data_IF_172599282224
#
_entry.id   IF_172599282224
#
_cell.length_a   1.000
_cell.length_b   1.000
_cell.length_c   1.000
_cell.angle_alpha   90.00
_cell.angle_beta   90.00
_cell.angle_gamma   90.00
#
_symmetry.space_group_name_H-M   'P 1'
#
loop_
_entity.id
_entity.type
_entity.pdbx_description
1 polymer ?
#
# COMPACT_ATOMS: atom_id res chain seq x y z
N UNK A 1 19.19 -13.83 7.60
CA UNK A 1 18.84 -14.86 6.73
C UNK A 1 19.20 -15.24 5.52
N UNK A 2 19.24 -16.74 5.55
CA UNK A 2 19.72 -17.23 4.26
C UNK A 2 19.23 -17.23 2.79
N UNK A 3 20.09 -16.46 2.29
CA UNK A 3 20.73 -15.85 0.95
C UNK A 3 19.74 -17.18 -0.18
N UNK A 4 18.25 -17.20 -0.66
CA UNK A 4 17.83 -17.60 -1.81
C UNK A 4 18.21 -17.73 -3.21
N UNK A 5 18.42 -19.24 -3.27
CA UNK A 5 19.25 -19.51 -4.78
C UNK A 5 18.31 -19.88 -5.50
N UNK A 6 18.07 -20.34 -7.09
CA UNK A 6 17.31 -20.87 -7.76
C UNK A 6 17.12 -22.13 -7.67
N UNK A 7 17.61 -23.03 -6.83
CA UNK A 7 17.42 -24.50 -6.47
C UNK A 7 16.48 -24.14 -5.18
N UNK A 8 16.09 -22.70 -4.33
CA UNK A 8 14.46 -22.97 -3.79
C UNK A 8 12.88 -22.90 -4.50
N UNK A 9 13.59 -22.85 -6.30
CA UNK A 9 12.29 -23.14 -6.72
C UNK A 9 12.14 -24.38 -7.99
N UNK A 10 12.67 -25.27 -7.32
CA UNK A 10 12.44 -26.56 -7.81
C UNK A 10 12.04 -26.95 -9.42
N UNK A 11 12.93 -26.50 -10.27
CA UNK A 11 12.83 -26.50 -11.76
C UNK A 11 14.11 -26.95 -12.66
N UNK A 12 13.74 -27.72 -13.53
CA UNK A 12 14.68 -28.10 -14.70
C UNK A 12 14.84 -26.77 -15.65
N UNK A 13 16.46 -26.72 -15.02
CA UNK A 13 16.87 -25.36 -15.63
C UNK A 13 17.83 -25.63 -16.33
N UNK A 14 18.19 -25.31 -18.14
CA UNK A 14 20.00 -26.05 -18.54
C UNK A 14 20.76 -25.21 -18.07
N UNK A 15 22.19 -25.55 -17.90
CA UNK A 15 22.98 -24.95 -17.11
C UNK A 15 23.49 -23.47 -17.01
N UNK A 16 23.32 -23.19 -18.61
CA UNK A 16 23.69 -21.94 -19.17
C UNK A 16 22.26 -20.99 -18.38
N UNK A 17 21.30 -21.14 -17.75
CA UNK A 17 20.16 -20.32 -17.82
C UNK A 17 19.83 -20.34 -16.15
N UNK A 18 20.76 -21.34 -15.49
CA UNK A 18 20.89 -21.48 -14.12
C UNK A 18 22.10 -20.23 -13.87
N UNK A 19 22.89 -20.01 -14.37
CA UNK A 19 23.91 -18.81 -14.26
C UNK A 19 22.90 -17.66 -14.08
N UNK A 20 22.50 -17.27 -15.11
CA UNK A 20 21.64 -16.01 -14.99
C UNK A 20 20.58 -15.58 -14.31
N UNK A 21 20.01 -17.03 -14.06
CA UNK A 21 19.24 -16.83 -13.07
C UNK A 21 19.25 -16.78 -11.49
N UNK A 22 20.56 -17.42 -11.48
CA UNK A 22 21.51 -17.50 -9.81
C UNK A 22 21.97 -16.19 -9.55
N UNK A 23 22.81 -15.03 -10.76
CA UNK A 23 23.19 -13.75 -11.14
C UNK A 23 22.31 -12.82 -10.72
N UNK A 24 21.05 -12.68 -11.24
CA UNK A 24 19.44 -12.22 -10.64
C UNK A 24 19.15 -12.25 -9.36
N UNK A 25 19.13 -13.11 -8.58
CA UNK A 25 19.34 -13.72 -7.25
C UNK A 25 20.31 -13.03 -6.24
N UNK A 26 21.55 -13.34 -6.60
CA UNK A 26 22.36 -13.12 -5.61
C UNK A 26 22.45 -11.17 -5.95
N UNK A 27 22.48 -10.37 -7.51
CA UNK A 27 22.69 -9.42 -7.61
C UNK A 27 21.74 -8.69 -7.05
N UNK A 28 20.36 -9.23 -7.58
CA UNK A 28 19.30 -7.93 -7.64
C UNK A 28 18.02 -8.17 -7.03
N UNK A 29 17.76 -9.49 -6.35
CA UNK A 29 16.48 -9.42 -6.18
C UNK A 29 16.62 -9.55 -4.22
N UNK A 30 17.85 -10.07 -4.03
CA UNK A 30 17.74 -9.43 -2.41
C UNK A 30 17.88 -7.49 -2.20
N UNK A 31 18.10 -7.26 -2.67
CA UNK A 31 17.59 -5.37 -3.29
C UNK A 31 16.44 -5.07 -3.42
N UNK A 32 15.25 -5.97 -4.13
CA UNK A 32 14.06 -5.35 -4.06
C UNK A 32 13.39 -4.88 -2.69
N UNK A 33 12.17 -4.45 -2.79
CA UNK A 33 11.18 -4.19 -1.71
C UNK A 33 11.24 -5.71 -0.96
N UNK A 34 11.01 -5.89 -0.01
CA UNK A 34 10.42 -7.03 1.05
C UNK A 34 8.92 -8.16 0.38
N UNK A 35 8.39 -6.57 0.12
CA UNK A 35 6.89 -6.76 -0.63
C UNK A 35 6.80 -7.71 -1.91
N UNK A 36 7.95 -7.36 -2.80
CA UNK A 36 7.92 -7.53 -3.85
C UNK A 36 8.85 -8.81 -4.22
N UNK A 37 9.42 -9.20 -3.11
CA UNK A 37 10.62 -10.35 -2.83
C UNK A 37 9.13 -11.71 -2.52
N UNK A 38 8.23 -10.88 -1.46
CA UNK A 38 7.43 -11.96 -0.94
C UNK A 38 6.44 -11.69 -2.06
N UNK A 39 6.03 -11.34 -2.79
CA UNK A 39 5.02 -11.43 -4.08
C UNK A 39 5.66 -12.48 -4.89
N UNK A 40 6.90 -12.34 -5.29
CA UNK A 40 7.44 -12.86 -6.41
C UNK A 40 8.01 -14.58 -5.68
N UNK A 41 8.21 -14.75 -4.69
CA UNK A 41 8.26 -16.14 -4.23
C UNK A 41 6.69 -16.74 -3.99
N UNK A 42 6.15 -16.42 -3.75
CA UNK A 42 4.81 -16.92 -3.31
C UNK A 42 4.07 -17.03 -4.71
N UNK A 43 3.96 -16.08 -5.80
CA UNK A 43 3.31 -16.47 -7.74
C UNK A 43 4.19 -17.70 -7.74
N UNK A 44 5.52 -17.73 -7.77
CA UNK A 44 6.46 -18.61 -8.54
C UNK A 44 6.29 -20.17 -7.74
N UNK A 45 6.12 -19.87 -6.63
CA UNK A 45 5.94 -21.57 -5.55
C UNK A 45 4.45 -21.75 -6.00
N UNK A 46 3.50 -21.22 -6.12
CA UNK A 46 2.15 -21.73 -6.54
C UNK A 46 2.65 -21.95 -7.97
N UNK A 47 2.66 -21.20 -8.92
CA UNK A 47 2.96 -22.26 -10.74
C UNK A 47 3.68 -23.39 -10.42
N UNK A 48 5.26 -23.35 -9.96
CA UNK A 48 5.47 -24.80 -9.70
C UNK A 48 4.93 -26.03 -8.82
N UNK A 49 4.52 -25.52 -7.65
CA UNK A 49 3.79 -26.43 -7.44
C UNK A 49 1.95 -27.04 -7.83
N UNK A 50 1.81 -26.34 -8.64
CA UNK A 50 0.66 -26.42 -9.67
C UNK A 50 1.27 -27.71 -10.55
N UNK A 51 2.15 -27.20 -11.43
CA UNK A 51 3.00 -27.61 -12.33
C UNK A 51 3.87 -29.41 -12.09
N UNK A 52 3.98 -28.95 -11.14
CA UNK A 52 4.17 -30.31 -10.53
C UNK A 52 3.19 -31.55 -9.77
N UNK A 53 2.47 -30.99 -9.50
CA UNK A 53 0.67 -31.78 -9.45
C UNK A 53 -0.28 -32.11 -10.05
N UNK A 54 0.16 -31.26 -11.66
CA UNK A 54 -0.38 -32.09 -13.16
C UNK A 54 0.54 -32.81 -13.77
N UNK A 55 1.35 -32.90 -13.48
CA UNK A 55 2.68 -33.39 -14.49
C UNK A 55 3.18 -32.18 -15.77
N UNK A 56 3.34 -31.45 -15.56
CA UNK A 56 3.54 -30.32 -16.25
C UNK A 56 4.70 -29.78 -16.19
N UNK A 57 5.37 -29.84 -17.08
CA UNK A 57 6.49 -28.77 -17.31
C UNK A 57 6.64 -27.08 -16.85
N UNK A 58 7.75 -26.79 -15.96
CA UNK A 58 7.47 -25.77 -15.27
C UNK A 58 8.23 -24.21 -16.16
N UNK A 59 8.89 -23.34 -15.92
CA UNK A 59 8.96 -22.63 -16.88
C UNK A 59 10.32 -23.22 -17.83
N UNK A 60 10.46 -22.98 -19.18
CA UNK A 60 11.56 -23.95 -20.09
C UNK A 60 11.81 -23.12 -20.95
N UNK A 61 13.48 -23.46 -21.85
CA UNK A 61 13.44 -23.19 -23.35
C UNK A 61 12.41 -23.82 -23.96
N UNK A 62 11.38 -24.45 -23.87
CA UNK A 62 10.73 -24.54 -25.20
C UNK A 62 9.23 -23.88 -25.02
N UNK A 63 8.74 -23.12 -25.93
CA UNK A 63 8.04 -22.23 -25.81
C UNK A 63 6.28 -22.76 -25.91
N UNK A 64 6.40 -24.06 -26.58
CA UNK A 64 4.68 -24.94 -26.72
C UNK A 64 4.95 -25.65 -25.00
N UNK A 65 5.79 -26.37 -24.74
CA UNK A 65 5.48 -26.72 -23.16
C UNK A 65 5.37 -25.83 -22.46
N UNK A 66 6.20 -24.49 -22.36
CA UNK A 66 6.02 -23.33 -21.14
C UNK A 66 4.43 -22.74 -21.52
N UNK A 67 3.87 -22.86 -23.20
CA UNK A 67 2.63 -22.60 -22.99
C UNK A 67 1.78 -23.09 -22.83
N UNK A 68 1.60 -24.67 -22.99
CA UNK A 68 0.67 -25.47 -22.04
C UNK A 68 0.81 -25.25 -20.75
N UNK A 69 1.68 -25.29 -20.16
CA UNK A 69 1.88 -25.41 -18.84
C UNK A 69 1.07 -24.29 -18.64
N UNK A 70 0.88 -22.89 -18.78
CA UNK A 70 0.47 -21.51 -18.25
C UNK A 70 -0.79 -21.47 -18.93
N UNK A 71 -1.30 -22.51 -19.98
CA UNK A 71 -2.87 -22.37 -20.10
C UNK A 71 -3.52 -23.47 -19.34
N UNK A 72 -3.22 -24.16 -18.68
CA UNK A 72 -3.76 -25.07 -18.01
C UNK A 72 -3.69 -24.27 -16.53
N UNK A 73 -2.53 -23.96 -16.24
CA UNK A 73 -2.56 -22.61 -14.70
C UNK A 73 -3.49 -21.98 -14.71
N UNK A 74 -3.77 -20.95 -15.75
CA UNK A 74 -4.69 -19.72 -16.15
C UNK A 74 -6.54 -20.61 -15.84
N UNK A 75 -6.55 -21.93 -16.73
CA UNK A 75 -7.50 -22.39 -16.33
C UNK A 75 -8.14 -22.53 -14.41
N UNK A 76 -7.34 -23.52 -13.99
CA UNK A 76 -7.29 -23.52 -12.75
C UNK A 76 -7.50 -22.52 -11.77
N UNK A 77 -7.14 -21.41 -12.13
CA UNK A 77 -6.90 -20.18 -10.86
C UNK A 77 -8.30 -19.34 -11.14
N UNK A 78 -9.45 -19.40 -13.35
CA UNK A 78 -10.16 -19.28 -13.32
C UNK A 78 -11.24 -19.96 -12.92
N UNK A 79 -11.23 -21.09 -12.47
CA UNK A 79 -12.15 -22.45 -12.01
C UNK A 79 -12.29 -21.73 -10.13
N UNK A 80 -11.09 -21.75 -9.78
CA UNK A 80 -10.86 -21.37 -8.23
C UNK A 80 -11.25 -19.61 -8.24
N UNK A 81 -11.86 -19.25 -9.00
CA UNK A 81 -12.35 -17.47 -9.13
C UNK A 81 -11.50 -16.82 -8.56
N UNK A 82 -9.89 -17.08 -8.94
CA UNK A 82 -9.13 -16.03 -8.57
C UNK A 82 -9.42 -14.55 -9.01
N UNK A 83 -9.67 -13.98 -8.20
CA UNK A 83 -9.68 -11.96 -8.68
C UNK A 83 -8.72 -11.73 -9.85
N UNK A 84 -9.08 -10.82 -10.78
CA UNK A 84 -8.74 -10.57 -11.93
C UNK A 84 -6.65 -10.28 -11.61
N UNK A 85 -6.85 -9.28 -10.94
CA UNK A 85 -5.42 -8.89 -10.89
C UNK A 85 -4.46 -9.40 -10.31
N UNK A 86 -4.69 -10.63 -9.45
CA UNK A 86 -3.79 -12.06 -8.85
C UNK A 86 -3.59 -12.82 -10.27
N UNK A 87 -4.62 -12.73 -11.26
CA UNK A 87 -4.01 -13.78 -12.18
C UNK A 87 -2.96 -12.39 -13.34
N UNK A 88 -3.75 -11.68 -13.63
CA UNK A 88 -2.36 -10.75 -14.50
C UNK A 88 -0.85 -10.86 -13.59
N UNK A 89 -1.02 -10.17 -12.52
CA UNK A 89 -0.38 -10.35 -11.23
C UNK A 89 0.99 -11.72 -11.33
N UNK A 90 0.13 -12.93 -11.37
CA UNK A 90 1.28 -14.14 -11.53
C UNK A 90 1.74 -14.13 -13.09
N UNK A 91 1.46 -13.63 -13.77
CA UNK A 91 1.44 -13.77 -15.27
C UNK A 91 2.55 -12.59 -15.42
N UNK A 92 2.48 -11.61 -14.84
CA UNK A 92 3.84 -10.80 -14.72
C UNK A 92 4.93 -10.80 -14.67
N UNK A 93 4.32 -11.84 -13.14
CA UNK A 93 5.98 -12.38 -12.48
C UNK A 93 6.55 -13.77 -13.02
N UNK A 94 5.57 -15.04 -14.12
CA UNK A 94 6.07 -15.94 -15.19
C UNK A 94 7.22 -14.91 -15.96
N UNK A 95 6.31 -13.65 -16.48
CA UNK A 95 6.59 -12.99 -17.95
C UNK A 95 8.43 -12.52 -17.39
N UNK A 96 8.13 -11.81 -15.89
CA UNK A 96 9.59 -11.42 -15.34
C UNK A 96 10.90 -12.72 -15.21
N UNK A 97 10.44 -13.95 -15.02
CA UNK A 97 11.28 -14.96 -14.60
C UNK A 97 11.78 -15.79 -16.01
N UNK A 98 10.56 -15.92 -16.66
CA UNK A 98 11.52 -15.77 -18.19
C UNK A 98 12.34 -15.06 -18.90
N UNK A 99 12.29 -13.66 -18.52
CA UNK A 99 13.08 -12.85 -19.03
C UNK A 99 14.12 -12.81 -18.17
N UNK A 100 14.31 -13.07 -16.61
CA UNK A 100 15.66 -13.25 -16.48
C UNK A 100 16.45 -14.54 -16.75
N UNK A 101 15.80 -15.67 -16.69
CA UNK A 101 15.72 -17.03 -17.44
C UNK A 101 16.37 -17.00 -19.06
N UNK A 102 16.63 -15.82 -19.97
CA UNK A 102 16.15 -15.91 -21.14
C UNK A 102 15.49 -17.08 -21.86
N UNK A 103 14.48 -17.50 -21.47
CA UNK A 103 13.25 -18.26 -21.99
C UNK A 103 12.61 -17.08 -23.02
N UNK A 104 12.05 -17.88 -24.32
CA UNK A 104 11.39 -17.34 -24.82
C UNK A 104 10.15 -16.90 -23.91
N UNK A 105 8.72 -15.59 -24.23
CA UNK A 105 7.79 -15.75 -23.64
C UNK A 105 6.35 -15.58 -24.21
N UNK A 106 6.12 -16.96 -24.65
CA UNK A 106 4.39 -16.58 -24.92
C UNK A 106 3.64 -16.01 -24.21
N UNK A 107 3.51 -15.32 -23.09
CA UNK A 107 2.59 -14.57 -22.68
C UNK A 107 3.05 -12.96 -23.34
N UNK A 108 4.18 -12.70 -24.08
CA UNK A 108 4.44 -11.80 -24.98
C UNK A 108 4.93 -11.66 -26.32
N UNK A 109 4.92 -13.37 -26.91
CA UNK A 109 4.95 -13.57 -28.20
C UNK A 109 4.07 -14.57 -28.73
N UNK A 110 3.38 -15.26 -27.87
CA UNK A 110 1.88 -15.57 -28.81
C UNK A 110 0.51 -14.90 -28.55
N UNK A 111 -0.13 -14.32 -29.48
CA UNK A 111 -1.00 -13.89 -29.44
C UNK A 111 -2.58 -14.60 -29.73
N UNK A 112 -2.44 -15.95 -29.80
CA UNK A 112 -3.13 -17.15 -29.28
C UNK A 112 -3.25 -17.33 -27.32
N UNK A 113 -2.70 -16.93 -27.01
CA UNK A 113 -2.17 -17.49 -25.61
C UNK A 113 -2.85 -16.03 -24.50
N UNK A 114 -2.88 -15.03 -25.22
CA UNK A 114 -3.06 -13.43 -24.76
C UNK A 114 -4.88 -13.60 -24.91
N UNK A 115 -5.37 -13.89 -26.21
CA UNK A 115 -6.59 -14.14 -26.39
C UNK A 115 -7.16 -14.99 -25.50
N UNK A 116 -6.47 -16.45 -25.38
CA UNK A 116 -6.94 -17.39 -24.34
C UNK A 116 -7.32 -16.99 -23.43
N UNK A 117 -6.64 -16.30 -22.66
CA UNK A 117 -6.22 -16.00 -21.21
C UNK A 117 -7.30 -14.64 -20.77
N UNK A 118 -7.24 -13.73 -22.11
CA UNK A 118 -8.72 -13.13 -21.70
C UNK A 118 -10.07 -13.36 -21.77
N UNK A 119 -10.46 -14.28 -23.02
CA UNK A 119 -11.23 -15.09 -23.22
C UNK A 119 -11.90 -15.69 -22.06
N UNK A 120 -10.36 -17.23 -21.30
CA UNK A 120 -11.30 -17.46 -20.22
C UNK A 120 -11.47 -16.44 -18.90
N UNK A 121 -10.62 -15.73 -18.94
CA UNK A 121 -10.72 -14.99 -17.62
C UNK A 121 -12.36 -14.26 -17.81
N UNK A 122 -13.18 -13.95 -19.12
CA UNK A 122 -14.45 -13.20 -19.30
C UNK A 122 -15.37 -14.51 -19.24
N UNK A 123 -14.97 -15.47 -19.99
CA UNK A 123 -15.78 -16.93 -19.41
C UNK A 123 -16.35 -17.46 -18.19
N UNK A 124 -15.31 -16.85 -17.37
CA UNK A 124 -15.87 -17.55 -15.97
C UNK A 124 -15.99 -15.96 -14.92
N UNK A 125 -16.31 -14.71 -15.37
CA UNK A 125 -16.94 -13.64 -15.09
C UNK A 125 -15.85 -12.83 -14.58
N UNK A 126 -14.30 -13.01 -15.08
CA UNK A 126 -13.37 -12.65 -14.19
C UNK A 126 -13.60 -11.05 -14.97
N UNK A 127 -13.78 -10.01 -14.05
CA UNK A 127 -13.67 -8.93 -14.24
C UNK A 127 -12.59 -8.13 -14.01
N UNK A 128 -11.82 -7.03 -14.82
CA UNK A 128 -10.68 -6.41 -14.01
C UNK A 128 -11.40 -5.07 -13.73
N UNK A 129 -12.49 -5.55 -12.51
CA UNK A 129 -13.01 -4.46 -11.69
C UNK A 129 -12.28 -4.46 -10.58
N UNK A 130 -12.11 -2.79 -10.15
CA UNK A 130 -10.94 -2.89 -8.85
C UNK A 130 -12.08 -2.76 -7.73
N UNK A 131 -12.07 -3.87 -6.79
CA UNK A 131 -12.27 -3.21 -5.38
C UNK A 131 -11.82 -2.18 -4.84
N UNK A 132 -12.26 -0.96 -4.68
CA UNK A 132 -11.76 0.01 -4.21
C UNK A 132 -12.23 0.37 -2.50
N UNK A 133 -10.74 1.02 -1.66
CA UNK A 133 -11.20 0.91 -0.08
C UNK A 133 -12.31 1.22 -0.26
N UNK A 134 -13.11 1.38 1.19
CA UNK A 134 -14.30 2.17 1.38
C UNK A 134 -13.92 3.61 1.83
N UNK A 135 -14.53 4.50 1.92
CA UNK A 135 -13.76 5.83 1.73
C UNK A 135 -14.73 6.35 3.31
N UNK A 136 -13.39 6.77 3.63
CA UNK A 136 -12.83 7.44 5.24
C UNK A 136 -13.45 9.34 4.69
N UNK A 137 -14.57 9.57 4.87
CA UNK A 137 -15.07 10.87 4.04
C UNK A 137 -14.94 12.03 5.44
N UNK A 138 -14.58 13.08 4.80
CA UNK A 138 -14.54 14.10 6.18
C UNK A 138 -15.54 13.77 6.87
N UNK A 139 -16.98 13.85 6.67
CA UNK A 139 -18.27 13.68 7.83
C UNK A 139 -17.78 12.39 9.10
N UNK A 140 -16.59 11.44 8.44
CA UNK A 140 -16.62 10.37 8.96
C UNK A 140 -15.62 10.76 9.79
N UNK A 141 -14.15 11.13 9.52
CA UNK A 141 -13.18 12.11 10.00
C UNK A 141 -13.68 12.58 11.16
N UNK A 142 -14.53 13.76 10.88
CA UNK A 142 -15.60 14.86 11.90
C UNK A 142 -15.69 14.26 12.64
N UNK A 143 -16.78 13.09 13.01
CA UNK A 143 -17.40 12.12 13.48
C UNK A 143 -16.51 11.55 14.42
N UNK A 144 -15.41 10.79 14.07
CA UNK A 144 -14.04 11.22 14.92
C UNK A 144 -13.26 11.54 15.44
N UNK A 145 -13.43 12.53 15.13
CA UNK A 145 -12.45 13.76 16.20
C UNK A 145 -13.64 14.21 16.87
N UNK A 146 -15.31 14.50 16.49
CA UNK A 146 -15.32 14.96 17.93
C UNK A 146 -15.93 13.88 18.75
N UNK A 147 -16.20 12.30 18.73
CA UNK A 147 -16.90 11.80 19.31
C UNK A 147 -15.35 11.05 20.36
N UNK A 148 -14.45 10.82 19.78
CA UNK A 148 -13.50 10.16 20.62
C UNK A 148 -12.78 10.99 21.69
N UNK A 149 -13.24 10.65 22.88
CA UNK A 149 -11.80 11.58 24.09
C UNK A 149 -11.07 10.60 24.38
N UNK A 150 -9.90 11.63 24.23
CA UNK A 150 -8.72 10.38 24.09
C UNK A 150 -8.14 10.05 25.56
N UNK A 151 -7.99 9.13 25.88
CA UNK A 151 -7.84 8.72 27.34
C UNK A 151 -6.30 7.84 27.45
N UNK A 152 -6.09 7.75 26.23
CA UNK A 152 -4.51 6.99 26.78
C UNK A 152 -3.60 7.64 25.11
N UNK A 153 -2.11 7.79 25.51
CA UNK A 153 -1.32 7.68 24.28
C UNK A 153 -1.63 7.49 23.38
N UNK A 154 -1.91 5.83 23.02
CA UNK A 154 -2.94 4.88 21.87
C UNK A 154 -3.62 5.59 21.38
N UNK A 155 -4.77 6.64 21.97
CA UNK A 155 -5.76 7.35 21.37
C UNK A 155 -5.31 8.07 20.91
N UNK A 156 -4.63 9.39 21.51
CA UNK A 156 -3.85 10.63 21.05
C UNK A 156 -3.03 10.29 19.52
N UNK A 157 -1.93 9.44 19.74
CA UNK A 157 -1.14 8.80 18.40
C UNK A 157 -2.31 8.35 17.28
N UNK A 158 -3.42 7.47 17.56
CA UNK A 158 -4.03 6.87 16.04
C UNK A 158 -4.66 8.23 15.32
N UNK A 159 -5.02 9.54 16.66
CA UNK A 159 -5.78 10.76 16.19
C UNK A 159 -5.31 11.43 15.26
N UNK A 160 -3.96 11.76 15.78
CA UNK A 160 -3.05 12.49 15.02
C UNK A 160 -2.92 11.57 13.42
N UNK A 161 -2.34 10.48 13.36
CA UNK A 161 -2.21 9.25 12.61
C UNK A 161 -3.11 9.21 11.27
N UNK A 162 -4.55 9.32 12.26
CA UNK A 162 -5.66 8.90 11.10
C UNK A 162 -6.02 10.45 10.12
N UNK A 163 -5.52 11.67 10.99
CA UNK A 163 -5.95 12.87 10.30
C UNK A 163 -5.03 13.54 9.61
N UNK A 164 -3.68 12.84 9.84
CA UNK A 164 -2.44 13.16 8.78
C UNK A 164 -2.22 12.07 7.51
N UNK A 165 -2.86 10.77 7.78
CA UNK A 165 -2.87 9.89 6.88
C UNK A 165 -4.31 10.53 5.63
N UNK A 166 -5.37 11.22 6.21
CA UNK A 166 -6.43 12.11 5.50
C UNK A 166 -5.85 13.02 4.86
N UNK A 167 -5.59 14.62 5.35
CA UNK A 167 -4.93 15.31 5.16
C UNK A 167 -4.20 15.60 3.78
N UNK A 168 -2.89 14.47 4.24
CA UNK A 168 -1.90 14.20 2.97
C UNK A 168 -2.14 13.27 2.09
N UNK A 169 -3.38 12.84 1.94
CA UNK A 169 -3.48 11.75 1.39
C UNK A 169 -2.67 10.42 1.40
N UNK A 170 -2.04 10.34 2.77
CA UNK A 170 -0.82 9.62 2.76
C UNK A 170 -1.30 8.30 2.66
N UNK A 171 -0.52 7.15 2.11
CA UNK A 171 -0.53 5.51 2.10
C UNK A 171 0.30 5.38 3.87
N UNK A 172 -0.36 4.08 3.62
CA UNK A 172 0.69 3.87 5.17
C UNK A 172 1.84 3.50 4.81
N UNK A 173 2.18 2.91 4.09
CA UNK A 173 3.66 3.43 3.98
C UNK A 173 4.73 4.36 3.03
N UNK A 174 4.10 5.56 3.36
CA UNK A 174 4.04 6.43 3.63
C UNK A 174 3.90 7.77 4.57
N UNK A 175 3.19 6.98 5.93
CA UNK A 175 3.09 7.35 7.08
C UNK A 175 3.81 7.24 8.14
N UNK A 176 3.94 5.86 7.66
CA UNK A 176 4.74 4.97 8.78
C UNK A 176 6.55 5.36 8.72
N UNK A 177 7.31 6.21 7.60
CA UNK A 177 8.10 6.86 7.83
C UNK A 177 8.84 8.01 8.20
N UNK A 178 7.40 8.92 8.52
CA UNK A 178 7.46 10.37 8.82
C UNK A 178 7.94 10.79 9.79
N UNK A 179 8.56 11.66 10.19
CA UNK A 179 9.95 11.91 10.70
C UNK A 179 9.37 13.16 11.41
N UNK A 180 9.87 13.69 12.64
CA UNK A 180 9.51 15.24 13.45
C UNK A 180 10.31 16.14 12.18
N UNK A 181 11.64 16.28 11.83
CA UNK A 181 11.96 16.91 10.82
C UNK A 181 11.08 17.57 9.12
N UNK A 182 10.23 16.39 9.10
CA UNK A 182 9.43 16.40 8.02
C UNK A 182 8.47 17.93 8.33
N UNK A 183 7.69 17.67 9.66
CA UNK A 183 6.75 18.91 9.42
C UNK A 183 7.13 19.95 9.87
N UNK A 184 6.55 21.00 8.50
CA UNK A 184 6.55 22.35 8.40
C UNK A 184 5.77 23.24 9.61
N UNK A 185 5.39 22.91 10.37
CA UNK A 185 4.48 24.06 11.24
C UNK A 185 3.49 25.07 10.35
N UNK A 186 4.99 26.15 10.00
CA UNK A 186 4.84 27.16 9.73
C UNK A 186 3.89 27.83 7.83
N UNK A 187 4.30 26.69 7.76
CA UNK A 187 3.33 26.86 5.76
C UNK A 187 2.29 25.13 5.92
N UNK A 188 1.58 24.75 7.08
CA UNK A 188 0.72 23.38 7.09
C UNK A 188 1.26 21.99 6.27
N UNK A 189 2.55 21.99 6.11
CA UNK A 189 2.72 20.86 5.23
C UNK A 189 3.72 19.35 6.25
N UNK A 190 3.85 18.52 5.14
CA UNK A 190 4.69 17.69 5.53
C UNK A 190 5.40 17.15 4.40
N UNK A 191 6.46 16.66 4.49
CA UNK A 191 7.04 16.10 3.03
C UNK A 191 7.28 14.25 3.12
N UNK A 192 6.73 14.39 2.39
CA UNK A 192 6.46 12.99 1.61
C UNK A 192 8.10 12.38 1.51
N UNK A 193 9.13 11.92 2.24
CA UNK A 193 10.56 12.02 1.55
C UNK A 193 10.37 11.01 0.35
N UNK A 194 9.93 9.73 0.17
CA UNK A 194 9.39 8.68 -0.92
C UNK A 194 8.22 8.59 -1.20
N UNK A 195 7.81 7.88 -2.27
CA UNK A 195 6.50 7.60 -2.26
C UNK A 195 6.75 6.43 -3.45
N UNK A 196 5.75 5.69 -4.11
CA UNK A 196 5.90 4.71 -4.84
C UNK A 196 5.75 5.12 -5.90
N UNK A 197 5.98 6.44 -6.57
CA UNK A 197 5.63 7.30 -8.14
C UNK A 197 7.21 7.96 -7.94
N UNK A 198 7.17 8.42 -7.00
CA UNK A 198 8.45 9.30 -6.88
C UNK A 198 9.84 8.65 -7.35
N UNK A 199 10.31 8.15 -8.48
CA UNK A 199 11.45 7.72 -9.26
C UNK A 199 13.05 8.58 -8.70
N UNK A 200 12.00 10.20 -8.18
CA UNK A 200 13.65 11.22 -8.93
C UNK A 200 14.01 11.21 -7.12
N UNK A 201 13.30 10.71 -6.07
CA UNK A 201 13.47 10.73 -4.83
C UNK A 201 13.34 12.22 -4.50
N UNK A 202 12.98 13.01 -4.82
CA UNK A 202 12.81 14.71 -4.53
C UNK A 202 11.60 15.03 -3.37
N UNK A 203 10.81 13.71 -3.26
CA UNK A 203 10.21 13.64 -2.04
C UNK A 203 8.55 14.53 -2.50
N UNK A 204 7.73 14.82 -2.09
CA UNK A 204 6.69 15.61 -2.10
C UNK A 204 5.96 16.42 -1.10
N UNK A 205 6.07 17.73 -1.08
CA UNK A 205 5.14 18.25 0.34
C UNK A 205 3.83 18.18 0.28
N UNK A 206 3.05 17.65 0.84
CA UNK A 206 1.44 17.51 1.17
C UNK A 206 1.12 18.76 2.49
N UNK A 207 -0.12 19.20 2.13
CA UNK A 207 -1.13 19.95 2.96
C UNK A 207 -1.36 19.04 4.15
N UNK A 208 -1.55 20.01 5.57
CA UNK A 208 -1.69 19.16 6.89
C UNK A 208 -2.46 20.49 7.29
N UNK A 209 -3.56 19.87 7.82
CA UNK A 209 -4.46 21.31 8.55
C UNK A 209 -4.14 21.51 9.79
N UNK A 210 -4.46 22.53 10.02
CA UNK A 210 -4.23 22.92 11.93
C UNK A 210 -4.39 21.71 13.12
N UNK A 211 -5.83 21.21 12.84
CA UNK A 211 -6.34 19.85 13.44
C UNK A 211 -5.43 18.85 13.57
N UNK A 212 -4.86 18.67 12.59
CA UNK A 212 -4.03 17.10 12.26
C UNK A 212 -2.19 18.01 13.00
N UNK A 213 -1.92 19.11 13.34
CA UNK A 213 -0.77 19.88 13.92
C UNK A 213 -1.25 20.04 14.89
N UNK A 214 -2.01 20.03 15.76
CA UNK A 214 -2.74 20.06 16.61
C UNK A 214 -2.13 18.82 17.48
N UNK A 215 -3.06 17.45 16.97
CA UNK A 215 -3.13 16.20 17.30
C UNK A 215 -1.82 15.69 17.48
N UNK A 216 -0.71 16.05 16.58
CA UNK A 216 0.81 15.79 16.26
C UNK A 216 1.21 17.01 17.65
N UNK A 217 1.12 17.78 18.18
CA UNK A 217 1.43 18.32 19.12
C UNK A 217 1.69 17.82 20.66
N UNK A 218 -0.04 17.03 20.93
CA UNK A 218 -0.44 16.90 21.74
C UNK A 218 0.07 15.24 22.05
N UNK A 219 -0.04 14.73 20.88
CA UNK A 219 0.99 13.20 21.11
C UNK A 219 2.53 13.44 21.14
N UNK A 220 2.97 14.34 20.66
CA UNK A 220 4.46 14.46 21.07
C UNK A 220 4.82 14.79 22.76
N UNK A 221 4.22 15.85 22.89
CA UNK A 221 3.73 16.74 24.93
C UNK A 221 3.58 15.57 25.35
N UNK A 222 2.23 14.78 25.48
CA UNK A 222 1.97 13.78 26.63
C UNK A 222 2.96 12.46 26.15
N UNK A 223 3.53 12.27 24.89
CA UNK A 223 4.94 10.82 24.92
C UNK A 223 5.88 11.47 26.05
N UNK A 224 6.02 12.50 26.45
CA UNK A 224 7.21 13.03 26.92
C UNK A 224 7.08 13.61 28.09
N UNK A 225 5.90 13.54 28.66
CA UNK A 225 5.42 13.52 30.24
C UNK A 225 5.21 11.98 30.55
N UNK A 226 5.62 11.95 32.40
CA UNK A 226 5.62 10.60 33.01
C UNK A 226 4.04 11.10 33.12
N UNK A 227 3.21 9.73 33.32
CA UNK A 227 1.53 9.95 33.66
C UNK A 227 1.52 9.74 35.16
N UNK A 228 2.58 9.11 35.68
CA UNK A 228 2.70 9.53 36.85
C UNK A 228 2.53 10.17 37.52
N UNK A 229 3.76 11.19 37.79
CA UNK A 229 4.61 12.32 38.56
C UNK A 229 3.75 13.64 37.53
N UNK A 230 3.12 13.12 36.49
CA UNK A 230 2.79 14.42 35.62
C UNK A 230 4.17 15.67 35.19
N UNK A 231 5.40 15.14 35.14
CA UNK A 231 6.26 15.70 34.61
C UNK A 231 7.00 15.35 33.43
N UNK A 232 7.73 16.49 33.03
CA UNK A 232 8.31 16.09 31.78
C UNK A 232 9.32 15.00 31.99
N UNK A 233 9.80 14.12 30.82
CA UNK A 233 10.39 12.83 31.62
C UNK A 233 12.19 12.93 31.06
N UNK A 234 12.96 12.36 31.87
CA UNK A 234 14.29 13.06 31.23
C UNK A 234 14.71 12.99 29.46
N UNK A 235 15.53 13.79 29.18
CA UNK A 235 15.89 13.69 27.54
C UNK A 235 16.13 12.75 26.85
N UNK A 236 16.96 12.36 27.77
CA UNK A 236 17.21 11.04 27.32
C UNK A 236 16.74 9.75 27.31
N UNK A 237 15.55 9.64 27.83
CA UNK A 237 14.01 8.78 28.06
C UNK A 237 14.33 7.93 26.70
N UNK A 238 14.58 6.87 26.01
CA UNK A 238 14.30 6.04 25.08
C UNK A 238 12.64 6.14 24.61
N UNK A 239 11.68 6.79 25.79
CA UNK A 239 10.35 6.41 25.43
C UNK A 239 9.82 7.73 25.32
N UNK A 240 10.49 8.36 24.77
CA UNK A 240 10.28 10.31 24.36
C UNK A 240 10.22 10.54 22.57
N UNK A 241 10.20 10.84 22.62
CA UNK A 241 10.11 11.51 20.92
C UNK A 241 10.35 12.91 20.96
N UNK A 242 12.29 12.97 20.50
CA UNK A 242 12.87 14.26 20.29
C UNK A 242 13.15 14.28 18.71
N UNK A 243 13.52 13.46 18.25
CA UNK A 243 13.63 13.12 16.92
C UNK A 243 13.25 12.15 15.93
N UNK A 244 13.57 12.04 14.61
CA UNK A 244 13.38 10.89 14.08
C UNK A 244 11.93 10.35 13.92
N UNK A 245 11.58 9.10 13.72
CA UNK A 245 10.20 9.00 13.51
C UNK A 245 9.80 8.91 14.79
N UNK A 246 8.28 9.92 13.83
CA UNK A 246 7.27 10.50 14.65
C UNK A 246 5.77 9.27 15.27
N UNK A 247 5.60 8.36 14.84
CA UNK A 247 4.27 7.29 14.98
C UNK A 247 5.24 5.98 15.02
N UNK A 248 5.46 5.99 16.83
CA UNK A 248 6.11 4.89 17.25
C UNK A 248 5.45 3.42 17.89
N UNK A 249 5.65 2.68 18.25
CA UNK A 249 5.20 1.55 18.91
C UNK A 249 4.53 1.79 20.28
N UNK A 250 3.28 1.46 20.70
CA UNK A 250 2.96 1.71 22.30
C UNK A 250 3.05 0.69 22.73
N UNK A 251 2.97 0.14 24.06
CA UNK A 251 3.13 -0.43 25.01
C UNK A 251 1.55 -1.45 25.12
N UNK A 252 1.72 -2.43 25.49
CA UNK A 252 0.02 -3.01 25.25
C UNK A 252 -1.22 -2.59 26.00
N UNK A 253 -0.96 -1.43 27.31
CA UNK A 253 -1.66 -0.78 28.01
C UNK A 253 -2.05 0.48 27.52
N UNK A 254 -1.06 1.06 26.45
CA UNK A 254 -1.73 2.17 25.35
C UNK A 254 -1.17 3.47 26.17
N UNK A 255 -0.43 3.58 27.51
CA UNK A 255 0.30 4.47 27.71
C UNK A 255 1.19 5.04 28.06
N UNK A 256 2.26 4.37 27.07
CA UNK A 256 3.34 4.82 27.12
C UNK A 256 4.54 4.01 25.80
N UNK A 257 5.32 4.79 24.87
CA UNK A 257 5.88 4.42 24.10
C UNK A 257 7.14 3.11 24.17
N UNK A 258 7.49 2.43 23.45
CA UNK A 258 8.40 1.33 23.50
C UNK A 258 9.63 2.01 23.62
N UNK A 259 10.78 1.44 23.55
CA UNK A 259 11.95 2.13 23.86
C UNK A 259 12.58 1.99 22.43
N UNK A 260 12.57 3.33 21.57
CA UNK A 260 13.11 3.61 20.68
C UNK A 260 14.60 4.19 20.65
N UNK A 261 15.79 3.67 19.81
CA UNK A 261 17.04 4.03 18.83
C UNK A 261 16.98 5.48 18.17
N UNK A 262 16.76 6.88 19.06
CA UNK A 262 16.94 8.17 18.13
C UNK A 262 18.63 8.46 17.60
N UNK A 263 19.57 7.46 17.62
CA UNK A 263 20.96 7.80 17.33
C UNK A 263 21.12 7.31 15.97
N UNK A 264 20.12 6.36 15.41
CA UNK A 264 19.84 5.99 14.07
C UNK A 264 19.67 7.13 13.13
N UNK A 265 20.26 7.51 12.00
CA UNK A 265 20.03 8.63 11.44
C UNK A 265 19.67 7.39 9.73
N UNK A 266 19.95 6.65 9.11
CA UNK A 266 19.08 6.21 8.02
C UNK A 266 17.90 5.86 8.16
N UNK A 267 17.12 6.30 7.27
CA UNK A 267 15.80 6.19 7.65
C UNK A 267 15.48 4.21 6.70
N UNK A 268 16.25 3.65 5.68
CA UNK A 268 16.14 2.26 5.91
C UNK A 268 16.42 1.38 7.10
N UNK A 269 16.82 1.87 8.39
CA UNK A 269 17.21 1.17 9.48
C UNK A 269 16.63 1.49 10.77
N UNK A 270 15.62 2.57 10.27
CA UNK A 270 15.23 3.26 11.75
C UNK A 270 13.65 2.40 11.77
N UNK A 271 13.64 1.75 12.58
CA UNK A 271 12.22 1.00 13.00
C UNK A 271 10.93 1.51 12.70
N UNK A 272 10.37 1.18 11.94
CA UNK A 272 9.13 2.30 11.13
C UNK A 272 7.65 1.00 12.03
N UNK A 273 6.50 1.78 12.36
CA UNK A 273 5.33 0.96 12.27
C UNK A 273 4.77 -0.06 10.82
N UNK A 274 4.64 -1.27 11.48
CA UNK A 274 3.97 -2.05 10.33
C UNK A 274 2.92 -1.98 10.09
N UNK A 275 2.57 -2.41 8.69
CA UNK A 275 1.30 -2.07 8.20
C UNK A 275 0.43 -2.17 8.82
N UNK A 276 0.28 -3.71 9.48
CA UNK A 276 -0.68 -4.29 10.12
C UNK A 276 -0.84 -3.52 11.45
N UNK A 277 -0.36 -2.80 12.10
CA UNK A 277 -0.13 -1.95 13.02
C UNK A 277 -0.77 -0.44 12.76
N UNK A 278 -0.72 -0.16 11.89
CA UNK A 278 -1.21 1.18 11.38
C UNK A 278 -2.78 0.83 10.89
N UNK A 279 -2.90 -0.37 10.10
CA UNK A 279 -4.52 -0.48 9.97
C UNK A 279 -4.97 -1.17 11.29
N UNK A 280 -4.41 -1.52 12.15
CA UNK A 280 -5.17 -1.58 13.36
C UNK A 280 -5.37 -0.33 14.15
N UNK A 281 -4.75 0.47 14.15
CA UNK A 281 -4.94 1.99 14.87
C UNK A 281 -6.18 2.90 13.94
N UNK A 282 -6.13 2.63 12.52
CA UNK A 282 -7.51 3.64 12.08
C UNK A 282 -8.86 2.72 12.12
N UNK A 283 -8.45 1.26 12.91
CA UNK A 283 -9.75 0.53 12.83
C UNK A 283 -10.15 0.60 13.79
N UNK A 284 -9.49 0.62 15.18
CA UNK A 284 -9.42 1.11 16.47
C UNK A 284 -10.34 2.40 17.01
N UNK A 285 -9.54 3.16 16.30
CA UNK A 285 -10.44 5.06 16.38
C UNK A 285 -11.60 4.93 15.48
N UNK A 286 -11.52 4.65 14.30
CA UNK A 286 -12.81 4.70 13.65
C UNK A 286 -13.68 4.12 14.53
N UNK A 287 -14.04 3.03 14.87
CA UNK A 287 -14.64 2.28 15.90
C UNK A 287 -15.15 2.99 16.98
N UNK A 288 -13.88 3.75 17.94
CA UNK A 288 -13.81 4.33 19.00
C UNK A 288 -15.00 5.82 18.93
N UNK A 289 -14.79 6.58 17.66
CA UNK A 289 -15.32 7.56 17.26
C UNK A 289 -17.22 6.54 16.70
N UNK A 290 -17.38 5.78 16.51
CA UNK A 290 -19.01 5.10 16.17
C UNK A 290 -18.61 5.67 14.81
N UNK A 291 -18.13 5.02 13.90
CA UNK A 291 -17.60 4.76 12.37
C UNK A 291 -17.68 3.45 12.18
N UNK A 292 -18.33 2.96 11.46
CA UNK A 292 -18.79 1.58 11.03
C UNK A 292 -18.62 1.09 9.83
N UNK A 293 -17.66 1.34 9.26
CA UNK A 293 -16.52 1.39 7.44
C UNK A 293 -15.84 -0.08 7.73
N UNK A 294 -15.82 -1.19 6.98
CA UNK A 294 -14.45 -1.19 6.98
C UNK A 294 -13.40 -0.79 6.54
N UNK A 295 -12.68 -0.28 7.63
CA UNK A 295 -11.38 0.93 7.08
C UNK A 295 -10.33 -0.02 6.90
N UNK A 296 -9.29 0.12 5.88
CA UNK A 296 -8.49 -0.12 5.44
C UNK A 296 -7.07 1.21 6.00
N UNK A 297 -6.20 0.58 5.39
CA UNK A 297 -4.76 1.95 5.25
C UNK A 297 -4.71 2.64 3.92
N UNK A 298 -5.99 2.58 3.42
CA UNK A 298 -6.25 3.01 1.91
C UNK A 298 -7.49 4.27 2.17
N UNK A 299 -8.09 3.53 3.46
CA UNK A 299 -9.27 4.50 3.60
C UNK A 299 -9.64 5.85 3.63
N UNK A 300 -8.85 6.75 4.29
CA UNK A 300 -8.51 8.11 4.63
C UNK A 300 -7.80 8.69 3.34
N UNK A 301 -6.91 8.08 2.40
CA UNK A 301 -6.69 8.39 0.96
C UNK A 301 -7.67 8.38 0.18
N UNK A 302 -8.34 7.44 -0.18
CA UNK A 302 -9.44 7.70 -1.02
C UNK A 302 -10.97 8.24 -0.57
N UNK A 303 -11.19 8.45 0.47
CA UNK A 303 -12.13 9.21 1.33
C UNK A 303 -12.12 11.16 1.27
N UNK A 304 -10.46 11.12 1.09
CA UNK A 304 -10.16 12.32 0.81
C UNK A 304 -10.25 12.89 -0.52
N UNK A 305 -9.80 12.38 -0.87
CA UNK A 305 -9.88 12.32 -2.73
C UNK A 305 -11.45 12.49 -2.97
N UNK A 306 -12.20 11.66 -2.67
CA UNK A 306 -13.61 12.04 -2.63
C UNK A 306 -14.57 12.65 -1.61
N UNK A 307 -13.97 13.23 -1.25
CA UNK A 307 -14.24 14.71 -0.36
C UNK A 307 -14.27 15.74 -1.01
N UNK A 308 -12.91 15.97 -1.75
CA UNK A 308 -12.63 17.13 -2.63
C UNK A 308 -13.50 16.86 -4.40
N UNK A 309 -13.19 15.77 -4.58
CA UNK A 309 -14.46 15.45 -5.65
C UNK A 309 -16.04 16.54 -5.36
N UNK A 310 -16.84 15.93 -4.37
CA UNK A 310 -17.71 16.19 -3.52
C UNK A 310 -17.81 17.65 -3.39
N UNK A 311 -17.12 18.27 -2.75
CA UNK A 311 -16.84 19.54 -2.82
C UNK A 311 -16.31 20.35 -3.98
N UNK A 312 -16.41 19.77 -5.12
CA UNK A 312 -16.35 20.62 -6.74
C UNK A 312 -15.00 21.30 -6.54
N UNK A 313 -13.82 20.65 -6.14
CA UNK A 313 -12.17 20.77 -6.34
C UNK A 313 -12.01 19.92 -7.80
N UNK A 314 -11.51 20.57 -8.76
CA UNK A 314 -10.75 20.25 -9.40
C UNK A 314 -10.23 18.62 -9.87
N UNK A 315 -10.66 17.93 -10.99
CA UNK A 315 -9.31 16.34 -10.89
C UNK A 315 -8.18 17.12 -11.11
N UNK A 316 -7.57 18.22 -11.33
CA UNK A 316 -6.13 18.77 -11.51
C UNK A 316 -5.68 18.83 -10.01
N UNK A 317 -6.11 19.50 -9.32
CA UNK A 317 -6.34 19.71 -7.70
C UNK A 317 -6.06 18.71 -6.92
N UNK A 318 -6.98 17.65 -7.43
CA UNK A 318 -6.79 16.30 -7.05
C UNK A 318 -5.85 15.95 -7.01
N UNK A 319 -5.67 15.61 -8.39
CA UNK A 319 -4.55 14.85 -8.99
C UNK A 319 -3.09 14.77 -7.90
N UNK A 320 -3.12 16.56 -7.98
CA UNK A 320 -1.99 17.10 -7.45
C UNK A 320 -1.58 16.67 -6.17
N UNK A 321 -2.65 17.22 -5.54
CA UNK A 321 -3.01 16.69 -3.77
C UNK A 321 -2.40 15.06 -3.27
N UNK A 322 -2.70 14.67 -4.28
CA UNK A 322 -2.72 13.17 -4.27
C UNK A 322 -1.32 12.82 -4.55
N UNK A 323 -0.64 13.37 -5.27
CA UNK A 323 0.59 12.78 -6.37
C UNK A 323 0.39 11.78 -6.78
N UNK A 324 -0.87 11.62 -7.80
CA UNK A 324 -1.04 10.79 -8.86
C UNK A 324 -0.58 11.12 -10.20
N UNK A 325 0.09 10.75 -10.86
CA UNK A 325 0.82 10.71 -12.23
C UNK A 325 -0.09 10.49 -13.05
N UNK A 326 -1.38 9.56 -13.12
CA UNK A 326 -2.17 9.85 -14.55
C UNK A 326 -3.45 9.98 -13.85
N UNK A 327 -4.66 11.15 -14.20
CA UNK A 327 -5.79 11.54 -13.72
C UNK A 327 -6.64 10.06 -13.21
N UNK A 328 -6.24 9.24 -14.44
CA UNK A 328 -7.27 7.95 -14.20
C UNK A 328 -7.89 7.16 -12.76
N UNK A 329 -6.47 7.35 -11.81
CA UNK A 329 -7.00 7.09 -10.22
C UNK A 329 -7.39 7.81 -9.42
N UNK A 330 -7.35 9.23 -9.84
CA UNK A 330 -8.10 10.49 -9.16
C UNK A 330 -9.61 9.98 -9.42
N UNK A 331 -10.23 10.00 -11.02
CA UNK A 331 -11.42 9.72 -12.13
C UNK A 331 -11.51 8.34 -10.83
N UNK A 332 -11.49 7.48 -10.87
CA UNK A 332 -11.91 5.88 -10.08
C UNK A 332 -12.29 6.51 -9.14
N UNK A 333 -11.60 7.02 -8.53
CA UNK A 333 -11.94 7.54 -7.19
C UNK A 333 -13.10 7.99 -6.35
N UNK A 334 -13.06 9.10 -7.65
CA UNK A 334 -14.45 9.86 -7.07
C UNK A 334 -15.71 9.49 -8.24
N UNK A 335 -15.46 8.23 -8.88
CA UNK A 335 -16.57 8.03 -10.19
C UNK A 335 -17.57 7.99 -9.47
N UNK A 336 -17.64 7.34 -8.17
CA UNK A 336 -19.57 7.69 -7.71
C UNK A 336 -20.14 8.93 -7.35
N UNK A 337 -19.07 9.82 -7.08
CA UNK A 337 -19.54 11.36 -6.84
C UNK A 337 -19.65 11.78 -8.16
N UNK A 338 -19.19 11.44 -9.35
CA UNK A 338 -19.05 12.09 -10.56
C UNK A 338 -20.01 11.49 -10.98
N UNK A 339 -20.79 10.22 -11.14
CA UNK A 339 -21.87 9.94 -11.83
C UNK A 339 -23.13 10.50 -11.69
N UNK A 340 -22.92 11.80 -11.13
CA UNK A 340 -23.95 12.88 -10.88
C UNK A 340 -23.72 13.98 -11.97
N UNK A 341 -22.66 13.87 -12.83
CA UNK A 341 -22.23 15.03 -13.58
C UNK A 341 -22.58 15.31 -15.04
N UNK A 342 -23.43 14.30 -15.28
CA UNK A 342 -23.26 14.42 -16.73
C UNK A 342 -24.59 14.19 -17.11
N UNK A 343 -25.69 12.93 -17.25
CA UNK A 343 -27.04 12.53 -17.10
C UNK A 343 -27.83 13.12 -16.13
N UNK A 344 -27.47 13.06 -14.60
CA UNK A 344 -27.98 13.55 -13.92
C UNK A 344 -28.26 15.45 -13.97
N UNK A 345 -27.39 16.08 -13.98
CA UNK A 345 -27.37 17.34 -14.44
C UNK A 345 -28.15 17.98 -15.93
N UNK A 346 -28.29 16.90 -17.14
CA UNK A 346 -29.30 16.85 -17.84
C UNK A 346 -30.62 16.73 -17.85
N UNK A 347 -30.86 15.57 -16.68
CA UNK A 347 -32.12 15.13 -16.10
C UNK A 347 -32.72 16.52 -15.60
N UNK A 348 -32.19 16.75 -14.95
CA UNK A 348 -32.40 18.26 -13.85
C UNK A 348 -33.35 19.24 -14.65
N UNK A 349 -32.31 19.47 -16.31
CA UNK A 349 -32.89 20.40 -17.17
C UNK A 349 -33.76 20.06 -17.38
N UNK A 350 -33.76 18.77 -18.12
CA UNK A 350 -34.68 18.00 -18.61
C UNK A 350 -36.37 18.31 -17.89
N UNK A 351 -36.68 18.23 -16.73
CA UNK A 351 -37.34 17.64 -15.51
C UNK A 351 -37.70 16.24 -15.74
N UNK A 352 -36.99 15.28 -15.95
CA UNK A 352 -37.40 14.08 -15.49
C UNK A 352 -36.71 13.40 -14.24
#
# INVERSE_FOLDING_TARGET
MSELTLRDLNVIVPEHHKEAANKYFTDIFNLLPANTQRSYKSDLKQYYDFCFANDLPGLTPDMELTEKSIKAYVMTMCESQLAHNTIVHRMATLSKFMAVAKFPNPLKQSEYLRDFIKLQMKAHDIYARANQAPALRLRDLEQINNNVIPDTLLDIRDLAMINMMFDGLLRADEVAPVQMKHIIYKDNKILVPTSKTDQSGKGSLRYVSNTTLAYVSDYISEANIDRNTQLEKQSDDPTRINKGILFRPISPKGTTLLPYDESITRLSDMPKLAYVNIYKSLKRIAKKGGVDIPISGHSPRVGAAVTMAENKVSTKEIQDAGDWKSPDMPARYTEQAQVESGMSKLADIFRR
#
